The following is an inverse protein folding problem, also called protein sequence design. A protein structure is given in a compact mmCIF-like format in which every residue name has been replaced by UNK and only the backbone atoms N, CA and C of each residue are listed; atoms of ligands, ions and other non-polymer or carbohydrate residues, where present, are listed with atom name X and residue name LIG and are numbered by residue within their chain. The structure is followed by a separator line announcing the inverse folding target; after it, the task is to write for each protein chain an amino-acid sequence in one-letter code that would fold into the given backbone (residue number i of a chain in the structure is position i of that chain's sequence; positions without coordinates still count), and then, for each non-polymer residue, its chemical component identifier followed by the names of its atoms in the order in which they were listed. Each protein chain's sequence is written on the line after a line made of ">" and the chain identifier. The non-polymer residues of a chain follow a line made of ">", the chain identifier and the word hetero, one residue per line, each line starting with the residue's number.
data_IF_578069476556
#
_entry.id   IF_578069476556
#
_cell.length_a   1.000
_cell.length_b   1.000
_cell.length_c   1.000
_cell.angle_alpha   90.00
_cell.angle_beta   90.00
_cell.angle_gamma   90.00
#
_symmetry.space_group_name_H-M   'P 1'
#
loop_
_entity.id
_entity.type
_entity.pdbx_description
1 polymer ?
#
# COMPACT_ATOMS: atom_id res chain seq x y z
N UNK A 1 -1.75 -17.78 -5.64
CA UNK A 1 -1.85 -16.71 -4.78
C UNK A 1 -3.58 -17.21 -3.82
N UNK A 2 -3.78 -16.77 -2.71
CA UNK A 2 -5.03 -16.90 -2.04
C UNK A 2 -5.59 -15.56 -2.12
N UNK A 3 -6.98 -15.28 -2.14
CA UNK A 3 -7.42 -13.82 -1.75
C UNK A 3 -8.48 -13.59 -0.72
N UNK A 4 -8.59 -13.05 0.37
CA UNK A 4 -9.75 -12.72 1.55
C UNK A 4 -10.31 -11.71 1.04
N UNK A 5 -11.37 -11.51 0.87
CA UNK A 5 -12.64 -10.74 0.65
C UNK A 5 -13.71 -10.77 1.15
N UNK A 6 -14.55 -9.50 1.84
CA UNK A 6 -15.54 -9.53 2.39
C UNK A 6 -16.86 -9.22 1.88
N UNK A 7 -16.26 -8.56 0.18
CA UNK A 7 -17.74 -8.37 -0.62
C UNK A 7 -17.92 -9.13 -1.13
N UNK A 8 -19.14 -9.76 -1.39
CA UNK A 8 -19.88 -11.01 -1.85
C UNK A 8 -19.87 -10.51 -3.40
N UNK A 9 -19.60 -8.81 -4.05
CA UNK A 9 -20.29 -8.95 -5.00
C UNK A 9 -18.26 -9.06 -6.10
N UNK A 10 -17.25 -8.79 -5.14
CA UNK A 10 -16.21 -8.06 -5.69
C UNK A 10 -15.02 -9.94 -5.38
N UNK A 11 -15.95 -10.99 -4.88
CA UNK A 11 -16.01 -12.11 -4.92
C UNK A 11 -16.52 -12.94 -6.33
N UNK A 12 -17.42 -12.91 -6.44
CA UNK A 12 -18.09 -13.35 -7.46
C UNK A 12 -17.90 -12.94 -9.06
N UNK A 13 -16.64 -11.66 -8.94
CA UNK A 13 -15.84 -11.15 -9.91
C UNK A 13 -14.82 -11.66 -9.97
N UNK A 14 -14.16 -12.02 -8.87
CA UNK A 14 -12.94 -12.45 -9.11
C UNK A 14 -12.73 -14.20 -9.35
N UNK A 15 -13.63 -15.12 -9.20
CA UNK A 15 -14.29 -16.25 -9.06
C UNK A 15 -13.94 -16.54 -10.59
N UNK A 16 -14.51 -15.54 -11.15
CA UNK A 16 -14.72 -15.97 -12.80
C UNK A 16 -13.61 -15.55 -13.23
N UNK A 17 -11.93 -15.16 -12.69
CA UNK A 17 -10.54 -15.16 -13.27
C UNK A 17 -9.53 -16.51 -13.10
N UNK A 18 -10.65 -17.86 -11.78
CA UNK A 18 -9.86 -18.55 -11.81
C UNK A 18 -9.03 -18.57 -10.33
N UNK A 19 -9.06 -16.87 -9.67
CA UNK A 19 -8.76 -16.85 -8.86
C UNK A 19 -9.39 -17.75 -7.40
N UNK A 20 -8.26 -18.35 -6.23
CA UNK A 20 -8.75 -18.79 -4.90
C UNK A 20 -9.28 -17.65 -4.01
N UNK A 21 -10.44 -17.57 -4.10
CA UNK A 21 -11.16 -16.76 -3.01
C UNK A 21 -11.72 -17.09 -1.15
N UNK A 22 -11.43 -16.87 -0.63
CA UNK A 22 -11.86 -16.80 0.64
C UNK A 22 -12.86 -16.03 1.02
N UNK A 23 -14.30 -16.15 1.21
CA UNK A 23 -14.90 -15.58 2.11
C UNK A 23 -14.75 -15.28 3.70
N UNK A 24 -14.47 -13.66 4.08
CA UNK A 24 -14.03 -13.35 5.24
C UNK A 24 -13.64 -11.88 5.22
N UNK A 25 -13.25 -12.10 6.25
CA UNK A 25 -13.05 -10.29 7.11
C UNK A 25 -10.98 -10.80 7.48
N UNK A 26 -10.34 -10.02 7.00
CA UNK A 26 -8.61 -10.48 7.25
C UNK A 26 -8.54 -10.40 8.30
N UNK A 27 -9.30 -8.87 9.20
CA UNK A 27 -8.95 -8.80 10.64
C UNK A 27 -9.34 -10.21 11.93
N UNK A 28 -9.50 -11.50 10.62
CA UNK A 28 -9.69 -12.66 11.81
C UNK A 28 -8.25 -13.77 12.11
N UNK A 29 -8.00 -14.05 12.65
CA UNK A 29 -6.99 -15.11 12.68
C UNK A 29 -7.14 -16.27 12.03
N UNK A 30 -8.38 -16.46 12.34
CA UNK A 30 -8.86 -17.80 11.46
C UNK A 30 -8.71 -18.10 10.04
N UNK A 31 -9.45 -16.47 9.70
CA UNK A 31 -9.52 -16.56 8.00
C UNK A 31 -8.19 -16.93 7.90
N UNK A 32 -7.07 -16.33 8.23
CA UNK A 32 -6.25 -15.82 7.39
C UNK A 32 -5.03 -17.53 7.51
N UNK A 33 -5.15 -18.03 8.71
CA UNK A 33 -4.86 -19.74 8.37
C UNK A 33 -5.53 -20.45 7.83
N UNK A 34 -6.93 -20.22 7.53
CA UNK A 34 -7.62 -21.16 6.63
C UNK A 34 -7.21 -20.88 5.04
N UNK A 35 -6.60 -19.34 4.97
CA UNK A 35 -6.32 -18.83 3.65
C UNK A 35 -5.01 -19.32 3.39
N UNK A 36 -4.24 -19.91 4.18
CA UNK A 36 -2.75 -20.36 3.69
C UNK A 36 -1.88 -19.46 4.36
N UNK A 37 -2.10 -18.10 5.44
CA UNK A 37 -1.07 -17.46 5.70
C UNK A 37 0.09 -17.68 6.23
N UNK A 38 0.10 -19.08 7.07
CA UNK A 38 1.21 -19.18 7.39
C UNK A 38 2.50 -19.97 6.64
N UNK A 39 1.81 -20.63 5.06
CA UNK A 39 3.12 -20.83 4.26
C UNK A 39 3.08 -19.75 3.11
N UNK A 40 2.91 -18.28 3.61
CA UNK A 40 2.88 -17.45 2.74
C UNK A 40 4.42 -16.95 2.49
N UNK A 41 4.73 -16.89 1.70
CA UNK A 41 5.97 -15.56 1.18
C UNK A 41 6.03 -14.41 1.21
N UNK A 42 4.60 -13.72 1.02
CA UNK A 42 4.40 -12.35 1.32
C UNK A 42 2.60 -12.21 1.62
N UNK A 43 2.47 -11.23 2.01
CA UNK A 43 1.11 -11.11 2.38
C UNK A 43 1.06 -9.12 2.42
N UNK A 44 -0.25 -9.35 1.20
CA UNK A 44 -0.58 -8.37 0.91
C UNK A 44 -1.71 -7.74 1.46
N UNK A 45 -2.03 -6.42 2.11
CA UNK A 45 -3.06 -5.83 2.45
C UNK A 45 -3.48 -4.63 1.96
N UNK A 46 -4.24 -4.75 1.32
CA UNK A 46 -4.70 -3.92 0.33
C UNK A 46 -6.44 -3.11 0.77
N UNK A 47 -6.47 -3.29 2.22
CA UNK A 47 -7.86 -2.77 2.38
C UNK A 47 -7.77 -1.57 2.72
N UNK A 48 -9.21 -0.37 2.04
CA UNK A 48 -9.52 0.74 2.23
C UNK A 48 -9.16 1.23 3.05
N UNK A 49 -9.88 0.79 4.70
CA UNK A 49 -9.65 1.62 6.09
C UNK A 49 -8.31 0.98 6.55
N UNK A 50 -7.41 2.54 6.95
CA UNK A 50 -6.24 2.06 7.58
C UNK A 50 -6.45 1.91 8.98
N UNK A 51 -7.29 1.76 9.87
CA UNK A 51 -7.17 1.21 11.08
C UNK A 51 -7.32 -0.54 10.23
N UNK A 52 -8.50 -0.96 9.65
CA UNK A 52 -7.75 -2.43 9.34
C UNK A 52 -6.71 -3.10 8.88
N UNK A 53 -6.56 -2.18 8.45
CA UNK A 53 -4.86 -2.32 7.50
C UNK A 53 -4.08 -2.66 8.55
N UNK A 54 -3.87 -1.43 9.41
CA UNK A 54 -3.08 -1.67 10.84
C UNK A 54 -3.17 -2.88 11.85
N UNK A 55 -4.36 -3.42 11.81
CA UNK A 55 -5.01 -4.75 12.64
C UNK A 55 -4.36 -5.85 11.59
N UNK A 56 -4.90 -5.88 10.61
CA UNK A 56 -3.75 -7.06 9.88
C UNK A 56 -2.58 -6.80 9.95
N UNK A 57 -1.97 -5.82 9.96
CA UNK A 57 0.18 -5.70 9.92
C UNK A 57 0.10 -6.33 11.66
N UNK A 58 -0.13 -5.73 12.43
CA UNK A 58 -0.75 -6.38 14.07
C UNK A 58 -0.39 -8.03 13.99
N UNK A 59 -1.47 -8.34 13.34
CA UNK A 59 -1.90 -9.94 13.38
C UNK A 59 -0.96 -10.67 12.52
N UNK A 60 -0.70 -9.93 11.60
CA UNK A 60 0.30 -10.85 10.61
C UNK A 60 1.52 -10.60 10.86
N UNK A 61 2.24 -10.33 11.81
CA UNK A 61 3.35 -9.76 12.21
C UNK A 61 3.66 -10.62 13.88
N UNK A 62 2.40 -10.53 14.30
CA UNK A 62 2.97 -11.90 15.48
C UNK A 62 2.52 -13.33 15.39
N UNK A 63 1.65 -13.62 14.18
CA UNK A 63 1.29 -14.77 13.74
C UNK A 63 2.04 -15.57 12.90
N UNK A 64 2.10 -14.60 11.78
CA UNK A 64 3.48 -15.25 10.18
C UNK A 64 4.37 -14.14 10.13
N UNK A 65 5.82 -14.52 11.06
CA UNK A 65 6.75 -13.42 11.24
C UNK A 65 7.56 -13.54 10.25
N UNK A 66 8.01 -14.69 9.53
CA UNK A 66 8.39 -15.07 8.32
C UNK A 66 8.10 -14.50 7.07
N UNK A 67 6.85 -14.11 6.86
CA UNK A 67 6.17 -13.50 5.47
C UNK A 67 6.38 -11.94 5.93
N UNK A 68 6.50 -11.73 4.11
CA UNK A 68 6.88 -10.01 4.24
C UNK A 68 5.89 -9.35 3.74
N UNK A 69 5.84 -8.36 4.71
CA UNK A 69 4.24 -7.54 4.54
C UNK A 69 4.22 -6.40 3.55
N UNK A 70 3.57 -6.03 2.77
CA UNK A 70 3.06 -5.20 1.52
C UNK A 70 1.57 -4.81 1.98
N UNK A 71 2.01 -3.18 2.59
CA UNK A 71 0.88 -2.59 2.45
C UNK A 71 0.39 -1.33 1.87
N UNK A 72 -0.72 -1.27 1.48
CA UNK A 72 -1.50 -0.16 0.92
C UNK A 72 -1.59 1.00 1.71
N UNK A 73 -1.08 2.07 1.84
CA UNK A 73 -1.11 3.32 2.82
C UNK A 73 -2.08 4.13 2.25
N UNK A 74 -2.99 4.69 3.49
CA UNK A 74 -4.48 5.54 2.83
C UNK A 74 -3.65 6.72 2.75
N UNK A 75 -2.99 7.65 3.67
CA UNK A 75 -2.43 8.55 3.17
C UNK A 75 -0.98 8.90 4.09
N UNK A 76 -0.32 9.78 3.64
CA UNK A 76 1.14 9.99 4.13
C UNK A 76 1.31 9.78 6.04
N UNK A 77 0.32 9.91 6.80
CA UNK A 77 0.14 9.89 7.97
C UNK A 77 -0.44 8.34 8.36
N UNK A 78 -0.66 7.54 7.82
CA UNK A 78 -0.54 6.19 7.97
C UNK A 78 0.96 5.20 6.90
N UNK A 79 1.44 5.74 6.11
CA UNK A 79 2.70 5.41 5.74
C UNK A 79 3.87 5.48 6.73
N UNK A 80 3.80 6.81 7.27
CA UNK A 80 4.69 6.64 8.21
C UNK A 80 3.95 6.00 9.60
N UNK A 81 3.41 5.51 10.02
CA UNK A 81 2.70 4.69 10.68
C UNK A 81 3.32 3.32 10.76
N UNK A 82 2.80 2.50 9.47
CA UNK A 82 3.38 1.31 8.49
C UNK A 82 5.08 1.40 8.49
N UNK A 83 5.80 2.32 8.39
CA UNK A 83 7.13 2.43 8.59
C UNK A 83 7.81 1.86 9.90
N UNK A 84 6.83 2.63 10.57
CA UNK A 84 7.33 2.03 12.05
C UNK A 84 6.87 1.77 12.61
N UNK A 85 5.74 0.51 12.39
CA UNK A 85 5.36 -0.60 12.48
C UNK A 85 6.50 -1.05 11.88
N UNK A 86 7.33 -1.34 10.95
CA UNK A 86 8.36 -2.08 10.50
C UNK A 86 8.09 -3.07 9.40
N UNK A 87 6.63 -2.94 8.44
CA UNK A 87 6.24 -3.59 7.81
C UNK A 87 7.55 -3.46 6.32
N UNK A 88 7.95 -4.48 5.52
CA UNK A 88 8.69 -4.45 4.25
C UNK A 88 8.48 -3.61 3.44
N UNK A 89 7.18 -3.59 3.00
CA UNK A 89 7.10 -2.41 1.87
C UNK A 89 5.41 -1.76 2.04
N UNK A 90 5.78 -0.40 1.60
CA UNK A 90 4.37 0.44 1.90
C UNK A 90 3.87 1.51 0.39
N UNK A 91 2.86 1.26 -0.02
CA UNK A 91 2.40 2.13 -1.41
C UNK A 91 1.15 3.46 -0.83
N UNK A 92 1.45 4.77 -1.34
CA UNK A 92 0.73 5.71 -1.12
C UNK A 92 -0.41 5.66 -2.66
N UNK A 93 -1.25 4.71 -2.79
CA UNK A 93 -1.56 4.64 -4.29
C UNK A 93 -2.40 5.86 -4.60
N UNK A 94 -3.27 7.09 -4.07
CA UNK A 94 -3.26 8.46 -4.25
C UNK A 94 -2.43 8.89 -4.85
N UNK A 95 -1.00 9.09 -4.12
CA UNK A 95 0.04 9.57 -4.50
C UNK A 95 0.84 9.37 -5.60
N UNK A 96 0.95 7.65 -5.85
CA UNK A 96 1.61 7.16 -7.02
C UNK A 96 0.43 6.98 -8.19
N UNK A 97 -0.87 7.22 -8.21
CA UNK A 97 -1.92 7.49 -9.15
C UNK A 97 -2.15 9.12 -9.25
N UNK A 98 -1.49 9.81 -9.24
CA UNK A 98 -1.52 11.66 -9.15
C UNK A 98 -0.51 11.85 -9.92
N UNK A 99 0.63 10.72 -9.47
CA UNK A 99 2.12 11.23 -10.29
C UNK A 99 1.96 10.95 -11.91
N UNK A 100 0.77 9.57 -11.89
CA UNK A 100 0.82 9.17 -13.24
C UNK A 100 -0.17 10.05 -14.17
N UNK A 101 -1.53 10.67 -13.05
CA UNK A 101 -1.92 11.12 -14.13
C UNK A 101 -1.43 12.93 -14.21
N UNK A 102 -0.63 13.13 -13.42
CA UNK A 102 0.25 14.21 -13.77
C UNK A 102 0.99 14.54 -15.30
N UNK A 103 1.73 13.25 -15.04
CA UNK A 103 2.36 13.16 -16.13
C UNK A 103 1.64 13.20 -17.57
N UNK A 104 0.18 12.55 -17.63
CA UNK A 104 -0.80 12.47 -18.77
C UNK A 104 -0.91 13.68 -18.98
N UNK A 105 -0.94 14.50 -17.82
CA UNK A 105 -1.55 15.98 -18.45
C UNK A 105 -0.46 16.71 -18.75
N UNK A 106 0.97 16.76 -18.23
CA UNK A 106 2.11 17.45 -19.02
C UNK A 106 1.89 17.07 -20.67
N UNK A 107 2.00 15.72 -20.78
CA UNK A 107 1.89 15.33 -22.33
C UNK A 107 1.07 15.83 -23.20
N UNK A 108 0.08 15.80 -22.62
CA UNK A 108 -1.75 16.80 -22.89
C UNK A 108 -1.56 17.90 -23.51
N UNK A 109 -0.60 18.51 -22.09
CA UNK A 109 -0.44 19.99 -23.17
C UNK A 109 0.72 20.40 -23.62
N UNK A 110 1.63 19.22 -24.12
CA UNK A 110 2.74 19.63 -24.97
C UNK A 110 3.87 19.51 -24.06
N UNK A 111 3.94 18.70 -23.34
CA UNK A 111 5.38 18.34 -22.55
C UNK A 111 5.62 17.53 -23.61
N UNK A 112 7.46 17.73 -23.46
CA UNK A 112 8.37 16.13 -23.97
C UNK A 112 7.76 14.80 -23.14
N UNK A 113 7.70 14.22 -23.57
CA UNK A 113 7.25 12.36 -22.98
C UNK A 113 8.60 12.43 -21.64
N UNK A 114 9.64 12.53 -22.24
CA UNK A 114 11.04 12.41 -21.20
C UNK A 114 11.18 13.91 -20.37
N UNK A 115 10.89 15.34 -20.31
CA UNK A 115 10.13 16.00 -19.70
C UNK A 115 9.52 15.48 -18.57
N UNK A 116 8.60 15.15 -18.93
CA UNK A 116 7.58 15.12 -18.19
C UNK A 116 7.83 13.85 -17.11
N UNK A 117 8.27 13.16 -17.65
CA UNK A 117 8.82 11.89 -16.71
C UNK A 117 10.27 12.32 -15.58
N UNK A 118 10.73 13.32 -15.89
CA UNK A 118 11.45 13.48 -15.06
C UNK A 118 11.13 14.37 -14.28
N UNK A 119 10.19 15.48 -14.89
CA UNK A 119 9.12 16.63 -13.50
C UNK A 119 8.97 15.17 -12.69
N UNK A 120 7.87 13.98 -13.17
CA UNK A 120 7.25 13.43 -11.78
C UNK A 120 8.16 12.66 -11.36
N UNK A 121 9.75 11.70 -11.58
CA UNK A 121 10.79 11.93 -10.77
C UNK A 121 11.32 12.36 -10.17
N UNK A 122 11.31 13.57 -10.14
CA UNK A 122 11.85 14.54 -9.12
C UNK A 122 10.70 14.98 -8.44
N UNK A 123 9.98 14.92 -8.44
CA UNK A 123 8.46 15.47 -7.41
C UNK A 123 8.76 13.87 -6.41
N UNK A 124 8.78 12.96 -7.07
CA UNK A 124 8.86 11.62 -6.06
C UNK A 124 10.44 11.88 -5.41
N UNK A 125 11.42 11.60 -5.89
CA UNK A 125 12.47 11.96 -4.81
C UNK A 125 12.38 12.74 -3.80
N UNK A 126 11.56 14.11 -4.07
CA UNK A 126 11.59 15.33 -3.06
C UNK A 126 10.73 14.79 -2.33
N UNK A 127 9.60 13.92 -2.20
CA UNK A 127 8.33 13.16 -1.76
C UNK A 127 9.36 12.48 -0.76
N UNK A 128 10.62 11.31 -1.15
CA UNK A 128 10.63 10.71 -0.58
C UNK A 128 11.88 11.03 0.66
N UNK A 129 12.21 11.86 0.06
CA UNK A 129 13.51 12.81 0.69
C UNK A 129 12.57 13.44 2.33
N UNK A 130 11.40 13.82 1.71
CA UNK A 130 10.62 14.67 2.87
C UNK A 130 9.97 13.24 3.86
N UNK A 131 9.67 12.63 3.32
CA UNK A 131 9.21 11.12 3.77
C UNK A 131 10.09 10.53 4.96
N UNK A 132 11.68 10.57 4.65
CA UNK A 132 12.52 10.03 5.37
C UNK A 132 12.84 11.00 6.66
N UNK A 133 12.36 12.37 6.26
CA UNK A 133 12.83 13.76 7.30
C UNK A 133 11.23 13.41 8.50
N UNK A 134 10.66 12.78 8.09
CA UNK A 134 9.17 12.50 8.43
C UNK A 134 9.35 10.94 9.64
N UNK A 135 10.27 10.50 9.05
CA UNK A 135 10.30 9.11 10.00
C UNK A 135 10.62 10.10 11.21
N UNK A 136 12.04 10.73 10.94
CA UNK A 136 12.62 10.89 12.57
C UNK A 136 12.33 11.88 13.48
N UNK A 137 11.74 13.42 12.64
CA UNK A 137 11.41 14.61 13.25
C UNK A 137 9.85 14.29 13.13
N UNK A 138 8.76 13.65 12.82
CA UNK A 138 7.55 13.45 12.38
C UNK A 138 6.83 14.64 11.64
N UNK A 139 5.61 14.21 11.32
CA UNK A 139 4.62 15.22 10.32
C UNK A 139 5.14 16.62 9.74
N UNK A 140 5.68 17.42 11.02
CA UNK A 140 6.08 18.15 10.67
C UNK A 140 7.54 18.67 10.08
N UNK A 141 8.58 17.76 9.83
CA UNK A 141 9.44 17.39 9.33
C UNK A 141 9.56 18.54 7.58
N UNK A 142 10.72 18.82 7.51
CA UNK A 142 10.34 18.87 5.89
C UNK A 142 9.62 19.52 5.50
N UNK A 143 8.87 20.95 5.73
CA UNK A 143 7.67 21.38 5.63
C UNK A 143 8.11 22.65 4.45
N UNK A 144 9.98 22.87 4.18
CA UNK A 144 10.73 23.77 3.64
C UNK A 144 10.91 22.98 2.55
N UNK A 145 10.80 22.09 2.11
CA UNK A 145 10.98 21.18 0.63
C UNK A 145 9.90 21.12 -0.11
N UNK A 146 9.24 22.00 -0.03
CA UNK A 146 8.24 22.42 -1.21
C UNK A 146 8.35 23.03 -2.21
#
# INVERSE_FOLDING_TARGET
>A
VSIIEADVDMIRAAAGFGFKVYYGDGTRLDVLRASGAAEAEAILVCVDRPETADRIVELCQAEFPLAKLFVRAYDRGHALRLIQAGVDHQVRETFESALVFGRAVLVGLGVGEDEASETVEDVRRRDAERLEMQICGGLEAGKTLL
#
